data_IF_871815562773
#
_entry.id   IF_871815562773
#
_cell.length_a   1.000
_cell.length_b   1.000
_cell.length_c   1.000
_cell.angle_alpha   90.00
_cell.angle_beta   90.00
_cell.angle_gamma   90.00
#
_symmetry.space_group_name_H-M   'P 1'
#
loop_
_entity.id
_entity.type
_entity.pdbx_description
1 polymer ?
#
# COMPACT_ATOMS: atom_id res chain seq x y z
N UNK A 1 1.94 3.74 28.02
CA UNK A 1 3.55 3.23 28.79
C UNK A 1 3.31 1.78 29.25
N UNK A 2 1.98 1.53 29.67
CA UNK A 2 1.36 0.03 30.38
C UNK A 2 1.50 -1.26 29.20
N UNK A 3 1.61 -1.10 27.89
CA UNK A 3 1.56 -1.80 27.20
C UNK A 3 2.89 -2.48 26.54
N UNK A 4 3.64 -1.89 26.93
CA UNK A 4 5.17 -2.50 26.97
C UNK A 4 5.99 -3.07 28.46
N UNK A 5 5.12 -2.67 29.43
CA UNK A 5 5.30 -3.44 31.11
C UNK A 5 4.49 -5.26 30.75
N UNK A 6 3.85 -5.51 29.90
CA UNK A 6 3.09 -6.83 29.92
C UNK A 6 3.98 -7.66 29.33
N UNK A 7 4.87 -8.55 30.54
CA UNK A 7 5.25 -9.64 30.44
C UNK A 7 5.17 -10.69 29.99
N UNK A 8 3.60 -10.90 29.73
CA UNK A 8 3.34 -12.40 29.71
C UNK A 8 2.97 -12.60 28.50
N UNK A 9 3.47 -11.88 27.27
CA UNK A 9 4.11 -12.40 26.16
C UNK A 9 4.99 -13.88 26.38
N UNK A 10 5.03 -14.58 26.75
CA UNK A 10 5.57 -15.62 27.15
C UNK A 10 4.71 -17.28 27.57
N UNK A 11 3.61 -16.42 27.16
CA UNK A 11 1.86 -17.51 27.76
C UNK A 11 1.69 -17.63 26.04
N UNK A 12 1.72 -17.00 25.04
CA UNK A 12 1.26 -17.25 23.47
C UNK A 12 2.52 -17.46 22.66
N UNK A 13 3.99 -17.36 23.22
CA UNK A 13 5.43 -17.56 22.54
C UNK A 13 5.33 -19.36 23.14
N UNK A 14 5.35 -20.29 22.73
CA UNK A 14 5.85 -21.36 22.85
C UNK A 14 6.96 -22.15 21.97
N UNK A 15 8.28 -22.06 22.03
CA UNK A 15 9.27 -22.42 21.82
C UNK A 15 9.27 -23.61 21.04
N UNK A 16 9.83 -22.97 19.69
CA UNK A 16 9.80 -24.46 18.79
C UNK A 16 8.26 -24.53 17.85
N UNK A 17 7.53 -24.20 18.62
CA UNK A 17 6.39 -23.59 17.52
C UNK A 17 6.90 -22.26 15.86
N UNK A 18 7.26 -21.55 16.13
CA UNK A 18 7.82 -21.28 15.07
C UNK A 18 8.85 -20.52 15.46
N UNK A 19 10.14 -20.36 14.63
CA UNK A 19 11.15 -19.28 14.16
C UNK A 19 11.19 -17.93 14.13
N UNK A 20 11.98 -17.25 14.87
CA UNK A 20 12.11 -16.01 14.13
C UNK A 20 11.51 -15.41 12.47
N UNK A 21 12.33 -16.60 12.21
CA UNK A 21 12.14 -16.37 10.41
C UNK A 21 10.53 -16.38 9.88
N UNK A 22 10.11 -17.21 10.35
CA UNK A 22 8.96 -17.62 10.44
C UNK A 22 7.36 -16.90 10.52
N UNK A 23 7.97 -15.62 11.61
CA UNK A 23 7.41 -14.78 11.89
C UNK A 23 7.40 -13.51 11.20
N UNK A 24 9.14 -13.60 10.64
CA UNK A 24 9.57 -12.33 9.84
C UNK A 24 8.18 -12.75 8.49
N UNK A 25 8.77 -13.76 7.89
CA UNK A 25 7.67 -14.14 6.99
C UNK A 25 6.21 -14.25 6.79
N UNK A 26 5.70 -14.24 8.25
CA UNK A 26 3.94 -13.88 8.30
C UNK A 26 4.12 -12.34 8.49
N UNK A 27 4.71 -11.78 8.90
CA UNK A 27 4.46 -9.84 8.69
C UNK A 27 4.84 -9.62 7.81
N UNK A 28 5.65 -10.37 6.89
CA UNK A 28 5.67 -9.63 5.50
C UNK A 28 4.06 -10.20 4.63
N UNK A 29 3.98 -11.03 4.34
CA UNK A 29 2.92 -11.69 3.97
C UNK A 29 1.64 -10.51 4.08
N UNK A 30 1.74 -9.96 5.48
CA UNK A 30 0.32 -9.54 6.25
C UNK A 30 0.90 -7.69 5.57
N UNK A 31 1.63 -7.35 5.38
CA UNK A 31 2.31 -6.47 4.89
C UNK A 31 2.09 -5.35 5.86
N UNK A 32 3.36 -5.73 6.79
CA UNK A 32 3.46 -5.00 8.14
C UNK A 32 5.36 -4.67 7.84
N UNK A 33 5.79 -5.89 7.53
CA UNK A 33 7.06 -5.34 7.03
C UNK A 33 7.61 -4.99 6.07
N UNK A 34 8.20 -4.34 5.16
CA UNK A 34 8.88 -3.84 4.34
C UNK A 34 10.45 -4.16 4.25
N UNK A 35 11.24 -4.55 3.13
CA UNK A 35 12.19 -5.06 3.09
C UNK A 35 13.22 -3.80 2.19
N UNK A 36 14.56 -3.34 2.92
CA UNK A 36 15.12 -2.94 2.27
C UNK A 36 16.44 -3.51 1.60
N UNK A 37 16.62 -3.65 0.24
CA UNK A 37 17.07 -4.35 -0.73
C UNK A 37 18.21 -3.07 -0.68
N UNK A 38 20.25 -3.90 -0.60
CA UNK A 38 21.08 -3.19 -1.39
C UNK A 38 21.77 -4.07 -2.61
N UNK A 39 22.70 -4.08 -3.19
CA UNK A 39 22.85 -4.33 -4.48
C UNK A 39 23.47 -6.23 -3.71
N UNK A 40 23.77 -6.88 -2.78
CA UNK A 40 24.11 -7.89 -2.37
C UNK A 40 22.80 -8.78 -1.84
N UNK A 41 21.47 -7.74 -1.90
CA UNK A 41 20.36 -9.20 -0.91
C UNK A 41 19.68 -8.04 0.19
N UNK A 42 18.74 -8.45 0.89
CA UNK A 42 17.96 -7.60 1.69
C UNK A 42 18.56 -7.47 2.88
N UNK A 43 19.27 -6.09 2.81
CA UNK A 43 19.81 -5.73 4.15
C UNK A 43 19.30 -5.42 5.47
N UNK A 44 17.89 -4.94 5.74
CA UNK A 44 17.48 -4.58 6.70
C UNK A 44 15.63 -5.08 6.28
N UNK A 45 15.04 -4.74 7.17
CA UNK A 45 13.89 -4.96 7.41
C UNK A 45 13.07 -3.87 8.58
N UNK A 46 12.07 -2.94 7.89
CA UNK A 46 11.72 -1.84 8.88
C UNK A 46 9.59 -2.13 8.60
N UNK A 47 9.05 -1.13 10.01
CA UNK A 47 7.72 -1.23 10.00
C UNK A 47 7.54 0.34 9.35
N UNK A 48 7.06 0.34 7.94
CA UNK A 48 6.66 1.68 7.52
C UNK A 48 5.34 2.39 9.16
N UNK A 49 4.57 1.18 9.69
CA UNK A 49 3.19 2.55 10.88
C UNK A 49 4.57 2.57 11.96
N UNK A 50 5.66 2.13 12.21
CA UNK A 50 6.36 2.65 13.32
C UNK A 50 7.35 4.32 12.84
N UNK A 51 7.44 3.97 12.03
CA UNK A 51 8.32 5.35 11.11
C UNK A 51 7.74 6.51 11.85
N UNK A 52 8.66 7.68 11.94
CA UNK A 52 7.95 9.33 12.27
C UNK A 52 7.23 9.52 11.10
N UNK A 53 6.45 10.59 11.68
CA UNK A 53 5.61 11.12 10.63
C UNK A 53 6.42 12.42 10.09
N UNK A 54 6.62 13.00 8.75
CA UNK A 54 7.34 14.13 8.10
C UNK A 54 6.88 15.47 8.95
N UNK A 55 7.18 16.75 9.11
CA UNK A 55 7.28 17.85 9.28
C UNK A 55 6.07 18.45 8.27
N UNK A 56 5.32 19.25 8.46
CA UNK A 56 4.48 19.81 7.85
C UNK A 56 5.53 20.82 6.67
N UNK A 57 6.76 21.76 7.59
CA UNK A 57 8.04 22.35 6.68
C UNK A 57 8.80 21.77 6.24
N UNK A 58 8.64 20.54 6.09
CA UNK A 58 9.85 19.18 5.32
C UNK A 58 8.94 18.85 4.43
N UNK A 59 8.02 18.16 4.46
CA UNK A 59 6.60 18.16 3.19
C UNK A 59 6.58 18.94 2.27
N UNK A 60 6.28 20.10 2.81
CA UNK A 60 6.35 21.87 1.29
C UNK A 60 8.00 21.70 0.92
N UNK A 61 8.64 21.50 1.10
CA UNK A 61 10.14 21.58 0.85
C UNK A 61 10.31 20.67 -0.18
N UNK A 62 9.80 19.11 0.09
CA UNK A 62 10.27 18.23 -0.65
C UNK A 62 8.77 17.28 -1.53
N UNK A 63 7.75 17.64 -1.41
CA UNK A 63 6.47 17.39 -2.23
C UNK A 63 5.53 19.04 -2.33
N UNK A 64 6.19 19.39 -3.30
CA UNK A 64 5.10 21.10 -3.78
C UNK A 64 3.82 19.96 -4.63
N UNK A 65 2.88 19.98 -4.14
CA UNK A 65 1.05 19.73 -4.24
C UNK A 65 1.32 19.91 -6.04
N UNK A 66 1.86 21.16 -6.82
CA UNK A 66 2.22 21.41 -7.74
C UNK A 66 2.01 20.38 -8.73
N UNK A 67 1.15 19.87 -9.29
CA UNK A 67 1.73 18.90 -10.38
C UNK A 67 1.26 17.11 -10.45
N UNK A 68 1.49 17.36 -8.77
CA UNK A 68 0.46 16.09 -7.95
C UNK A 68 -0.33 15.38 -8.47
N UNK A 69 -0.55 13.82 -8.17
CA UNK A 69 -1.58 13.34 -9.12
C UNK A 69 -1.94 12.67 -7.45
N UNK A 70 -3.37 12.37 -7.64
CA UNK A 70 -4.12 12.13 -6.27
C UNK A 70 -4.97 11.13 -6.60
N UNK A 71 -4.63 10.42 -5.63
CA UNK A 71 -5.56 8.96 -5.27
C UNK A 71 -6.67 9.73 -4.34
N UNK A 72 -7.68 9.85 -4.58
CA UNK A 72 -9.12 10.08 -3.97
C UNK A 72 -9.80 9.00 -3.36
N UNK A 73 -10.51 9.02 -2.04
CA UNK A 73 -11.04 8.20 -1.37
C UNK A 73 -12.85 8.77 -1.15
N UNK A 74 -13.32 8.53 -2.35
CA UNK A 74 -15.01 9.30 -1.80
C UNK A 74 -15.55 8.87 -0.70
N UNK A 75 -15.55 8.00 -0.17
CA UNK A 75 -16.54 7.06 1.24
C UNK A 75 -15.20 7.37 2.47
N UNK A 76 -14.92 8.16 2.29
CA UNK A 76 -14.25 9.10 3.75
C UNK A 76 -13.13 8.64 3.92
N UNK A 77 -12.11 8.60 2.54
CA UNK A 77 -10.41 8.51 3.07
C UNK A 77 -10.17 7.28 2.81
N UNK A 78 -8.24 7.25 3.18
CA UNK A 78 -7.93 5.53 3.31
C UNK A 78 -8.00 5.33 4.49
N UNK A 79 -8.61 4.10 4.59
CA UNK A 79 -8.63 3.28 5.60
C UNK A 79 -7.34 3.02 6.72
N UNK A 80 -7.11 3.09 7.64
CA UNK A 80 -5.86 3.00 8.55
C UNK A 80 -4.93 1.80 8.18
N UNK A 81 -3.31 2.35 7.78
CA UNK A 81 -2.72 1.06 7.47
C UNK A 81 -2.29 0.73 6.07
N UNK A 82 -3.32 1.42 5.32
CA UNK A 82 -3.63 1.50 4.00
C UNK A 82 -1.99 1.67 3.35
N UNK A 83 -1.79 3.08 3.88
CA UNK A 83 -0.90 3.84 3.20
C UNK A 83 0.72 2.63 3.59
N UNK A 84 0.76 2.41 4.50
CA UNK A 84 1.79 1.62 5.63
C UNK A 84 1.99 0.09 4.53
N UNK A 85 0.82 -0.32 4.61
CA UNK A 85 0.91 -1.72 4.10
C UNK A 85 1.04 -1.59 2.23
N UNK A 86 0.58 -0.62 1.80
CA UNK A 86 1.10 0.06 0.28
C UNK A 86 2.59 -0.06 0.12
N UNK A 87 3.12 0.97 0.90
CA UNK A 87 4.88 1.00 1.15
C UNK A 87 5.44 -0.35 1.00
N UNK A 88 5.06 -1.36 2.03
CA UNK A 88 5.40 -2.50 1.73
C UNK A 88 5.16 -3.74 0.91
N UNK A 89 3.94 -3.82 0.20
CA UNK A 89 3.70 -4.72 -1.15
C UNK A 89 3.90 -3.58 -2.14
N UNK A 90 4.45 -2.44 -2.53
CA UNK A 90 5.44 -2.44 -3.28
C UNK A 90 6.85 -2.43 -3.79
N UNK A 91 7.12 -2.39 -2.35
CA UNK A 91 8.83 -2.86 -1.99
C UNK A 91 8.54 -4.56 -2.22
N UNK A 92 7.94 -5.01 -1.83
CA UNK A 92 8.22 -6.87 -1.85
C UNK A 92 8.45 -6.91 -3.41
N UNK A 93 9.78 -8.38 -2.89
CA UNK A 93 10.53 -8.55 -4.40
C UNK A 93 8.87 -9.28 -5.48
N UNK A 94 7.99 -10.08 -4.74
CA UNK A 94 6.84 -10.58 -5.72
C UNK A 94 6.41 -9.82 -6.76
N UNK A 95 6.00 -8.23 -6.23
CA UNK A 95 5.79 -7.17 -7.03
C UNK A 95 6.51 -6.61 -8.03
N UNK A 96 8.07 -6.99 -7.97
CA UNK A 96 8.98 -6.32 -8.83
C UNK A 96 9.01 -6.70 -10.14
N UNK A 97 7.47 -7.70 -10.61
CA UNK A 97 7.46 -7.65 -12.21
C UNK A 97 6.59 -6.63 -12.59
N UNK A 98 6.94 -6.06 -13.81
CA UNK A 98 7.86 -5.94 -14.65
C UNK A 98 9.15 -4.91 -13.92
N UNK A 99 8.56 -4.27 -12.71
CA UNK A 99 10.04 -3.01 -12.34
C UNK A 99 10.13 -3.07 -11.10
N UNK A 100 11.54 -3.04 -10.91
CA UNK A 100 11.62 -3.33 -9.65
C UNK A 100 11.48 -1.96 -9.03
N UNK A 101 10.98 -1.51 -8.11
CA UNK A 101 10.58 -0.58 -6.64
C UNK A 101 11.79 -0.50 -6.04
N UNK A 102 12.44 0.34 -5.55
CA UNK A 102 13.67 0.22 -4.99
C UNK A 102 13.08 1.69 -3.95
N UNK A 103 13.89 1.58 -2.59
CA UNK A 103 13.98 2.88 -1.85
C UNK A 103 15.21 4.12 -2.91
N UNK A 104 14.75 5.20 -2.70
CA UNK A 104 15.26 6.24 -3.26
C UNK A 104 16.36 6.85 -2.29
N UNK A 105 17.66 6.25 -2.56
CA UNK A 105 18.83 6.89 -1.23
C UNK A 105 19.53 8.09 -2.05
N UNK A 106 19.56 8.88 -0.61
CA UNK A 106 20.50 10.01 -0.81
C UNK A 106 21.41 9.43 0.00
N UNK A 107 23.00 9.84 -0.25
CA UNK A 107 24.50 9.08 0.31
C UNK A 107 23.83 7.60 1.54
N UNK A 108 23.44 6.89 0.86
CA UNK A 108 23.40 5.96 1.61
C UNK A 108 21.70 5.77 2.12
N UNK A 109 21.53 6.88 2.46
CA UNK A 109 20.39 7.11 3.38
C UNK A 109 18.77 7.04 2.98
N UNK A 110 17.82 6.82 3.29
CA UNK A 110 16.72 6.88 2.65
C UNK A 110 16.21 8.38 2.50
N UNK A 111 16.17 9.13 1.34
CA UNK A 111 15.87 10.66 1.06
C UNK A 111 14.67 10.90 1.60
N UNK A 112 13.18 10.31 1.36
CA UNK A 112 11.73 10.68 2.29
C UNK A 112 11.89 9.20 2.61
N UNK A 113 11.92 8.63 3.71
CA UNK A 113 11.33 7.20 4.49
C UNK A 113 10.64 8.10 6.02
N UNK A 114 9.28 8.29 5.67
CA UNK A 114 8.58 8.46 6.34
C UNK A 114 7.06 7.50 6.53
N UNK A 115 6.16 7.52 8.22
CA UNK A 115 5.24 7.19 8.06
C UNK A 115 3.97 7.57 6.87
N UNK A 116 4.58 8.75 6.08
CA UNK A 116 3.29 9.68 5.43
C UNK A 116 4.21 9.86 4.15
N UNK A 117 5.30 9.47 3.90
CA UNK A 117 6.02 9.97 2.87
C UNK A 117 7.44 8.89 2.44
N UNK A 118 7.07 7.99 1.12
CA UNK A 118 7.96 7.67 0.68
C UNK A 118 8.42 7.89 -0.55
N UNK A 119 9.82 7.82 -0.79
CA UNK A 119 10.21 8.04 -2.46
C UNK A 119 11.08 6.81 -2.69
N UNK A 120 10.95 6.49 -4.12
CA UNK A 120 11.18 5.19 -4.54
C UNK A 120 11.86 5.88 -5.96
N UNK A 121 12.62 4.79 -6.49
CA UNK A 121 13.53 5.15 -7.42
C UNK A 121 12.78 3.64 -8.57
N UNK A 122 12.69 3.68 -9.97
CA UNK A 122 11.72 2.59 -10.69
C UNK A 122 13.33 2.24 -11.50
N UNK A 123 14.14 1.17 -11.40
CA UNK A 123 15.57 1.21 -12.62
C UNK A 123 15.56 1.62 -13.44
N UNK A 124 14.72 1.17 -14.21
CA UNK A 124 14.00 1.06 -15.79
C UNK A 124 13.96 2.54 -15.91
N UNK A 125 13.08 3.31 -15.58
CA UNK A 125 13.35 4.72 -15.91
C UNK A 125 14.07 6.02 -15.11
N UNK A 126 14.54 7.27 -15.40
CA UNK A 126 15.25 7.77 -15.01
C UNK A 126 14.34 8.73 -14.21
N UNK A 127 14.48 9.23 -13.07
CA UNK A 127 14.19 9.90 -11.84
C UNK A 127 13.63 9.27 -10.56
N UNK A 128 12.53 9.64 -10.11
CA UNK A 128 12.04 9.64 -9.18
C UNK A 128 10.35 9.09 -8.77
N UNK A 129 9.40 8.76 -7.86
CA UNK A 129 8.38 8.61 -7.56
C UNK A 129 7.98 9.03 -6.33
N UNK A 130 7.35 9.60 -5.32
CA UNK A 130 7.38 9.73 -4.07
C UNK A 130 5.42 9.68 -4.13
N UNK A 131 5.03 9.05 -3.16
CA UNK A 131 3.89 8.84 -2.55
C UNK A 131 3.66 9.59 -1.30
N UNK A 132 3.33 10.06 -1.04
CA UNK A 132 2.49 11.34 0.16
C UNK A 132 1.18 10.70 0.75
N UNK A 133 0.94 10.47 2.14
CA UNK A 133 -0.21 10.36 2.85
C UNK A 133 -0.70 11.81 3.20
N UNK A 134 -1.96 12.12 2.53
CA UNK A 134 -2.40 13.44 3.27
C UNK A 134 -3.65 13.01 4.25
N UNK A 135 -3.83 11.78 4.69
CA UNK A 135 -4.52 11.39 5.38
C UNK A 135 -5.93 11.27 4.57
N UNK A 136 -6.46 12.12 4.14
CA UNK A 136 -8.10 12.45 3.25
C UNK A 136 -8.01 11.60 1.96
N UNK A 137 -6.20 11.60 1.06
CA UNK A 137 -6.03 11.45 -0.22
C UNK A 137 -4.37 11.10 -0.15
N UNK A 138 -4.03 10.16 -1.01
CA UNK A 138 -2.88 9.97 -1.39
C UNK A 138 -2.75 10.94 -2.61
N UNK A 139 -1.42 11.75 -2.50
CA UNK A 139 -0.76 12.25 -3.64
C UNK A 139 0.46 11.49 -4.09
N UNK A 140 0.35 11.59 -5.04
CA UNK A 140 1.97 10.71 -5.84
C UNK A 140 2.30 11.92 -7.00
N UNK A 141 3.66 12.07 -6.24
CA UNK A 141 4.40 12.82 -7.27
C UNK A 141 5.86 11.95 -8.15
N UNK A 142 6.14 12.64 -9.63
CA UNK A 142 7.19 11.87 -10.17
C UNK A 142 7.80 13.09 -10.94
N UNK A 143 9.06 12.85 -10.85
CA UNK A 143 9.90 13.54 -11.02
C UNK A 143 10.98 12.48 -12.24
N UNK A 144 10.75 12.62 -13.26
CA UNK A 144 11.46 12.20 -14.61
C UNK A 144 11.37 13.49 -15.49
N UNK A 145 12.08 12.40 -17.17
CA UNK A 145 12.54 13.52 -18.07
C UNK A 145 10.89 13.16 -19.01
N UNK A 146 10.05 14.10 -19.62
CA UNK A 146 9.38 14.13 -20.57
C UNK A 146 9.40 12.91 -21.45
N UNK A 147 10.49 12.31 -22.29
CA UNK A 147 10.86 10.99 -22.78
C UNK A 147 9.79 9.71 -22.65
N UNK A 148 10.10 9.77 -21.08
CA UNK A 148 9.20 8.30 -19.87
C UNK A 148 8.49 8.62 -19.19
N UNK A 149 7.59 10.13 -19.24
CA UNK A 149 6.76 10.27 -17.97
C UNK A 149 5.30 9.47 -18.72
N UNK A 150 5.25 9.46 -19.75
CA UNK A 150 3.33 8.73 -19.97
C UNK A 150 4.02 7.12 -19.65
N UNK A 151 4.87 6.35 -19.86
CA UNK A 151 5.11 5.08 -19.58
C UNK A 151 5.64 5.33 -17.86
N UNK A 152 5.87 5.56 -17.56
CA UNK A 152 6.43 5.56 -16.39
C UNK A 152 4.89 5.69 -15.27
N UNK A 153 4.37 6.99 -15.88
CA UNK A 153 2.72 7.19 -15.35
C UNK A 153 1.74 5.94 -15.18
N UNK A 154 2.06 5.33 -16.50
CA UNK A 154 1.00 3.64 -16.61
C UNK A 154 1.60 2.86 -15.29
N UNK A 155 2.73 2.42 -15.14
CA UNK A 155 3.42 1.82 -14.12
C UNK A 155 3.20 2.62 -13.11
N UNK A 156 3.43 3.39 -12.60
CA UNK A 156 3.07 3.82 -10.86
C UNK A 156 1.74 3.98 -10.50
N UNK A 157 0.33 4.41 -11.98
CA UNK A 157 -0.80 3.77 -11.79
C UNK A 157 -0.98 2.31 -11.64
N UNK A 158 -0.54 1.28 -12.19
CA UNK A 158 -1.14 -0.04 -11.34
C UNK A 158 -0.43 -0.32 -10.65
N UNK A 159 0.82 -0.55 -10.30
CA UNK A 159 1.51 -0.29 -9.16
C UNK A 159 0.43 0.24 -7.92
N UNK A 160 -0.11 2.02 -7.94
CA UNK A 160 -1.06 2.39 -7.02
C UNK A 160 -2.28 2.19 -6.63
N UNK A 161 -2.85 1.41 -8.06
CA UNK A 161 -4.04 1.02 -7.64
C UNK A 161 -4.42 0.15 -7.38
N UNK A 162 -3.45 -0.80 -8.38
CA UNK A 162 -3.19 -2.57 -7.71
C UNK A 162 -3.02 -2.72 -6.55
N UNK A 163 -1.63 -1.66 -6.17
CA UNK A 163 -1.23 -2.44 -5.00
C UNK A 163 -2.19 -1.99 -3.62
N UNK A 164 -3.01 -0.81 -3.85
CA UNK A 164 -4.03 -0.48 -2.62
C UNK A 164 -5.66 -1.47 -3.37
N UNK A 165 -5.76 -2.15 -4.34
CA UNK A 165 -5.98 -3.23 -3.91
C UNK A 165 -6.14 -4.47 -3.49
N UNK A 166 -4.74 -4.96 -3.48
CA UNK A 166 -4.53 -5.93 -2.60
C UNK A 166 -4.28 -5.98 -1.47
N UNK A 167 -3.68 -4.42 -0.88
CA UNK A 167 -3.59 -4.07 0.12
C UNK A 167 -5.06 -4.04 1.11
N UNK A 168 -6.29 -3.38 0.32
CA UNK A 168 -7.28 -3.48 0.84
C UNK A 168 -7.81 -4.56 1.06
N UNK A 169 -7.63 -5.16 -0.02
CA UNK A 169 -8.53 -7.31 0.19
C UNK A 169 -7.61 -7.99 1.40
N UNK A 170 -6.47 -7.57 1.24
CA UNK A 170 -5.23 -8.47 2.44
C UNK A 170 -5.64 -7.79 3.50
N UNK A 171 -6.18 -6.57 3.93
CA UNK A 171 -6.30 -6.28 5.50
C UNK A 171 -8.10 -6.21 5.91
N UNK A 172 -8.68 -7.02 5.13
CA UNK A 172 -10.03 -7.16 5.57
C UNK A 172 -11.40 -6.05 4.72
N UNK A 173 -10.53 -5.07 4.43
CA UNK A 173 -11.75 -3.78 4.23
C UNK A 173 -12.74 -3.88 3.07
N UNK A 174 -13.83 -3.62 2.80
CA UNK A 174 -14.44 -3.81 2.15
C UNK A 174 -15.39 -2.15 1.32
N UNK A 175 -14.66 -1.44 2.01
CA UNK A 175 -15.57 -0.07 1.42
C UNK A 175 -13.93 1.49 1.46
N UNK A 176 -13.21 0.61 0.38
CA UNK A 176 -12.07 1.78 -0.26
C UNK A 176 -11.93 1.79 -1.14
N UNK A 177 -12.69 2.22 -2.05
CA UNK A 177 -12.79 1.92 -3.49
C UNK A 177 -11.88 3.47 -4.06
N UNK A 178 -10.19 3.16 -4.07
CA UNK A 178 -9.70 4.19 -4.40
C UNK A 178 -9.89 5.16 -6.32
N UNK A 179 -10.27 6.62 -6.62
CA UNK A 179 -10.29 6.77 -7.72
C UNK A 179 -9.44 7.51 -8.13
N UNK A 180 -8.70 7.76 -9.64
CA UNK A 180 -8.34 9.12 -9.59
C UNK A 180 -8.65 10.39 -9.75
N UNK A 181 -7.66 11.18 -8.94
CA UNK A 181 -7.79 12.35 -8.94
C UNK A 181 -7.01 13.81 -9.34
N UNK A 182 -6.98 14.96 -9.13
CA UNK A 182 -5.91 15.61 -9.04
C UNK A 182 -6.57 16.54 -7.48
N UNK A 183 -4.89 17.21 -7.83
CA UNK A 183 -5.18 18.28 -6.94
C UNK A 183 -5.75 19.38 -7.63
N UNK A 184 -6.56 19.84 -6.61
CA UNK A 184 -7.56 21.48 -6.92
C UNK A 184 -7.32 22.05 -7.59
N UNK A 185 -6.87 22.79 -9.37
CA UNK A 185 -6.07 23.68 -9.60
C UNK A 185 -6.42 24.95 -9.32
N UNK A 186 -7.65 25.09 -8.41
CA UNK A 186 -8.00 26.72 -7.88
C UNK A 186 -8.23 26.78 -6.25
N UNK A 187 -7.03 27.87 -5.82
CA UNK A 187 -6.44 28.22 -4.82
C UNK A 187 -7.98 28.98 -3.92
N UNK A 188 -9.56 28.63 -3.96
CA UNK A 188 -10.60 29.35 -2.71
C UNK A 188 -10.35 28.45 -1.54
N UNK A 189 -9.49 27.22 -1.34
CA UNK A 189 -9.18 26.95 0.15
C UNK A 189 -8.15 26.93 0.41
N UNK A 190 -7.18 27.39 1.36
CA UNK A 190 -6.39 27.47 2.21
C UNK A 190 -5.23 26.49 2.19
N UNK A 191 -5.90 25.47 1.74
CA UNK A 191 -5.25 23.91 1.71
C UNK A 191 -5.71 22.84 0.67
N UNK A 192 -4.58 22.21 0.16
CA UNK A 192 -4.24 21.67 -1.19
C UNK A 192 -5.49 20.15 -0.82
N UNK A 193 -6.73 20.11 -1.98
CA UNK A 193 -7.25 18.86 -1.95
C UNK A 193 -7.92 18.62 -3.00
N UNK A 194 -8.31 17.28 -3.17
CA UNK A 194 -8.63 16.71 -4.45
C UNK A 194 -9.91 17.38 -5.14
N UNK A 195 -10.08 17.17 -6.89
CA UNK A 195 -10.55 17.49 -7.25
C UNK A 195 -11.21 16.17 -8.24
N UNK A 196 -12.24 15.57 -8.21
CA UNK A 196 -12.69 14.28 -9.05
C UNK A 196 -12.61 14.49 -10.13
N UNK A 197 -12.89 13.39 -11.31
CA UNK A 197 -12.71 12.97 -12.70
C UNK A 197 -14.20 12.72 -13.34
N UNK A 198 -14.77 13.92 -14.09
CA UNK A 198 -16.25 13.21 -14.53
C UNK A 198 -16.51 13.92 -15.88
N UNK A 199 -16.59 13.24 -16.78
CA UNK A 199 -16.94 13.53 -18.40
C UNK A 199 -15.97 14.58 -19.27
N UNK A 200 -14.63 14.32 -18.81
CA UNK A 200 -13.51 15.37 -19.37
C UNK A 200 -13.31 16.49 -18.39
N UNK A 201 -13.89 16.89 -17.38
CA UNK A 201 -14.28 18.02 -16.74
C UNK A 201 -13.14 17.38 -15.33
N UNK A 202 -12.82 18.30 -14.45
CA UNK A 202 -12.49 18.30 -13.04
C UNK A 202 -13.56 19.30 -12.15
N UNK A 203 -14.14 18.10 -10.73
CA UNK A 203 -14.83 18.91 -10.37
C UNK A 203 -13.93 19.23 -8.87
N UNK A 204 -13.85 20.18 -8.05
CA UNK A 204 -13.54 20.55 -6.67
C UNK A 204 -14.58 19.71 -5.80
N UNK A 205 -13.87 18.71 -4.90
CA UNK A 205 -14.42 18.46 -4.02
C UNK A 205 -15.07 19.06 -2.34
N UNK A 206 -14.39 20.11 -2.26
CA UNK A 206 -14.65 21.56 -1.41
C UNK A 206 -16.14 22.33 -2.20
N UNK A 207 -16.23 22.14 -3.11
CA UNK A 207 -17.09 23.47 -4.24
C UNK A 207 -17.33 22.66 -5.22
N UNK A 208 -18.62 22.13 -5.34
CA UNK A 208 -18.60 21.50 -6.64
C UNK A 208 -19.35 22.12 -7.77
N UNK A 209 -19.61 24.00 -7.50
CA UNK A 209 -19.62 24.76 -8.34
C UNK A 209 -18.76 25.46 -8.78
N UNK A 210 -17.10 24.68 -8.65
CA UNK A 210 -15.79 24.74 -9.24
C UNK A 210 -15.34 23.88 -9.65
N UNK A 211 -15.58 24.31 -11.22
CA UNK A 211 -14.99 22.81 -12.01
C UNK A 211 -13.99 23.71 -13.42
N UNK A 212 -13.53 22.76 -14.31
CA UNK A 212 -12.95 23.36 -15.26
C UNK A 212 -12.59 22.31 -16.29
N UNK A 213 -12.38 22.27 -17.82
CA UNK A 213 -11.38 21.56 -18.38
C UNK A 213 -10.43 20.55 -17.89
N UNK A 214 -10.33 19.39 -17.96
CA UNK A 214 -9.05 18.36 -18.24
C UNK A 214 -8.03 19.17 -19.13
N UNK A 215 -7.02 19.51 -18.94
CA UNK A 215 -6.17 19.38 -20.24
C UNK A 215 -5.15 18.07 -19.81
N UNK A 216 -4.23 18.53 -20.94
CA UNK A 216 -3.16 17.39 -22.17
C UNK A 216 -2.33 17.23 -20.68
N UNK A 217 -1.68 17.73 -19.60
CA UNK A 217 -1.21 17.81 -18.37
C UNK A 217 -1.47 16.93 -17.73
N UNK A 218 -2.95 15.87 -17.38
CA UNK A 218 -3.24 14.99 -16.73
C UNK A 218 -3.03 13.43 -17.11
N UNK A 219 -1.70 13.47 -17.65
CA UNK A 219 -1.35 11.91 -18.27
C UNK A 219 -1.70 10.73 -17.42
N UNK A 220 -1.67 10.74 -16.19
CA UNK A 220 -2.51 9.93 -14.82
C UNK A 220 -3.68 9.47 -15.32
N UNK A 221 -4.43 10.60 -15.38
CA UNK A 221 -5.92 10.00 -15.77
C UNK A 221 -6.47 9.41 -17.08
N UNK A 222 -5.38 9.50 -18.27
CA UNK A 222 -5.28 9.89 -19.50
C UNK A 222 -5.10 7.90 -19.67
N UNK A 223 -3.94 7.33 -19.16
CA UNK A 223 -3.52 6.40 -18.84
C UNK A 223 -4.57 4.93 -18.16
N UNK A 224 -4.93 4.48 -19.67
CA UNK A 224 -5.91 3.05 -18.92
C UNK A 224 -5.33 2.58 -18.24
N UNK A 225 -6.65 2.31 -16.91
CA UNK A 225 -6.34 1.41 -16.15
C UNK A 225 -7.54 -0.09 -16.43
N UNK A 226 -6.92 -0.76 -16.30
CA UNK A 226 -7.75 -2.72 -16.62
C UNK A 226 -7.66 -2.78 -15.16
N UNK A 227 -8.22 -2.88 -14.20
CA UNK A 227 -8.66 -3.60 -12.99
C UNK A 227 -8.34 -4.77 -13.50
N UNK A 228 -7.41 -6.02 -12.54
CA UNK A 228 -7.18 -6.54 -13.17
C UNK A 228 -8.15 -7.99 -12.63
N UNK A 229 -9.34 -7.36 -12.01
CA UNK A 229 -10.72 -8.20 -11.52
C UNK A 229 -11.71 -8.37 -12.68
N UNK A 230 -10.91 -9.30 -13.46
CA UNK A 230 -12.06 -9.83 -14.00
C UNK A 230 -13.35 -10.56 -12.99
N UNK A 231 -14.37 -9.99 -12.75
CA UNK A 231 -15.54 -11.00 -11.95
C UNK A 231 -15.43 -12.25 -12.11
N UNK A 232 -14.65 -13.17 -11.85
CA UNK A 232 -14.62 -14.80 -12.03
C UNK A 232 -16.27 -14.78 -11.19
N UNK A 233 -17.08 -15.19 -12.28
CA UNK A 233 -18.47 -15.80 -11.31
C UNK A 233 -18.21 -16.65 -11.97
N UNK A 234 -17.49 -17.57 -11.53
CA UNK A 234 -16.99 -19.44 -11.53
C UNK A 234 -17.37 -19.58 -10.25
N UNK A 235 -18.89 -19.77 -9.68
CA UNK A 235 -19.27 -20.05 -8.35
C UNK A 235 -18.55 -22.16 -8.40
N UNK A 236 -17.50 -22.15 -7.80
CA UNK A 236 -17.11 -23.29 -7.02
C UNK A 236 -17.67 -23.57 -6.10
N UNK A 237 -18.81 -24.15 -6.36
CA UNK A 237 -19.53 -24.99 -5.02
C UNK A 237 -18.44 -25.65 -4.20
N UNK A 238 -18.51 -25.11 -3.16
CA UNK A 238 -17.34 -26.04 -1.83
C UNK A 238 -18.24 -27.09 -1.13
N UNK A 239 -18.18 -27.98 -1.30
CA UNK A 239 -18.77 -29.62 -0.67
C UNK A 239 -18.66 -29.17 0.97
N UNK A 240 -19.98 -28.99 0.97
CA UNK A 240 -20.47 -29.03 2.88
C UNK A 240 -19.96 -30.14 3.12
N UNK A 241 -18.89 -29.85 4.27
CA UNK A 241 -18.39 -30.64 5.39
C UNK A 241 -19.39 -31.21 6.26
N UNK A 242 -20.31 -31.53 5.88
CA UNK A 242 -21.15 -32.05 6.90
C UNK A 242 -21.53 -33.65 6.66
N UNK A 243 -21.18 -34.53 7.21
CA UNK A 243 -21.39 -35.81 6.75
C UNK A 243 -20.02 -36.74 7.01
N UNK A 244 -18.93 -35.96 7.75
CA UNK A 244 -17.87 -36.76 8.21
C UNK A 244 -18.21 -37.87 9.53
N UNK A 245 -17.83 -39.44 9.46
CA UNK A 245 -18.83 -39.72 10.90
C UNK A 245 -17.33 -39.16 11.98
N UNK A 246 -18.21 -39.15 12.83
CA UNK A 246 -16.77 -38.93 14.17
C UNK A 246 -16.37 -40.37 14.68
N UNK A 247 -14.33 -40.00 14.66
CA UNK A 247 -13.89 -41.07 14.82
C UNK A 247 -14.21 -41.83 16.41
N UNK A 248 -13.94 -42.97 16.13
CA UNK A 248 -14.59 -43.54 17.66
C UNK A 248 -13.78 -43.41 18.52
N UNK A 249 -14.28 -43.52 20.26
CA UNK A 249 -13.06 -43.30 21.49
C UNK A 249 -12.51 -44.29 21.43
N UNK A 250 -10.86 -44.31 21.72
CA UNK A 250 -10.34 -45.31 22.04
C UNK A 250 -10.56 -46.19 22.86
N UNK A 251 -10.32 -47.33 22.66
CA UNK A 251 -10.82 -48.33 23.42
C UNK A 251 -9.58 -48.50 24.40
N UNK A 252 -10.01 -48.62 26.17
CA UNK A 252 -9.24 -48.69 27.06
C UNK A 252 -8.11 -50.00 27.11
N UNK A 253 -6.84 -49.42 27.29
CA UNK A 253 -5.51 -51.02 27.20
C UNK A 253 -5.83 -51.16 28.85
N UNK A 254 -6.35 -52.49 28.49
CA UNK A 254 -6.22 -53.24 29.95
C UNK A 254 -4.57 -53.83 30.03
N UNK A 255 -4.10 -53.40 31.03
CA UNK A 255 -2.73 -53.91 31.20
C UNK A 255 -3.43 -55.13 32.08
N UNK A 256 -1.95 -55.97 31.28
CA UNK A 256 -1.68 -57.20 31.79
C UNK A 256 -1.23 -57.30 33.59
N UNK A 257 -2.11 -57.87 34.85
CA UNK A 257 -1.00 -57.98 36.06
C UNK A 257 -0.21 -59.03 35.94
N UNK A 258 0.95 -58.42 36.36
CA UNK A 258 2.47 -59.12 36.77
C UNK A 258 1.78 -60.36 37.33
N UNK A 259 2.40 -61.37 37.32
CA UNK A 259 3.35 -62.01 38.57
C UNK A 259 4.92 -62.09 38.27
#
# INVERSE_FOLDING_TARGET
KKFLEDRRFSSHYKEGVFSCDDLIHLLEELLVFARLWNEEGPETWFMPSVLRHISASDMEKRCSSAGAQVVDFPDGGPQSGVFCSLMSHVLSPENHSPYSWKLHLSSQEPSCLYRDCIKFEVPKYPGSVTFVDRYEYFEVHMFTSKTWEKELWGHVRKAVFGGIETVVDTLGYSNNKPQPAIVCPRTHTDRPHPAFIKDKEWICTSNSEVYGDLTTKYLWIQTPYESSVESSTAATSIPSASDAPLPAPPTPETKPLGN
#
